data_IF_449126268524
#
_entry.id   IF_449126268524
#
_cell.length_a   1.000
_cell.length_b   1.000
_cell.length_c   1.000
_cell.angle_alpha   90.00
_cell.angle_beta   90.00
_cell.angle_gamma   90.00
#
_symmetry.space_group_name_H-M   'P 1'
#
loop_
_entity.id
_entity.type
_entity.pdbx_description
1 polymer ?
#
# COMPACT_ATOMS: atom_id res chain seq x y z
N UNK A 1 15.72 -9.36 -4.84
CA UNK A 1 15.09 -9.01 -4.29
C UNK A 1 15.69 -7.33 -4.99
N UNK A 2 15.01 -6.84 -5.69
CA UNK A 2 14.52 -5.25 -6.37
C UNK A 2 13.08 -5.55 -6.77
N UNK A 3 12.51 -6.70 -7.21
CA UNK A 3 11.20 -5.95 -7.96
C UNK A 3 9.85 -5.70 -6.76
N UNK A 4 10.01 -6.44 -5.20
CA UNK A 4 8.92 -5.77 -4.49
C UNK A 4 8.85 -4.16 -3.81
N UNK A 5 10.40 -3.95 -4.03
CA UNK A 5 10.45 -2.36 -3.80
C UNK A 5 9.79 -1.34 -4.76
N UNK A 6 9.89 -1.73 -5.86
CA UNK A 6 8.83 -0.87 -7.11
C UNK A 6 7.76 -0.79 -6.90
N UNK A 7 6.90 -1.55 -6.59
CA UNK A 7 5.39 -2.11 -6.38
C UNK A 7 5.28 -1.23 -5.21
N UNK A 8 6.08 -1.39 -4.10
CA UNK A 8 5.27 -0.69 -2.77
C UNK A 8 5.60 0.52 -2.83
N UNK A 9 6.62 1.34 -3.57
CA UNK A 9 6.90 2.87 -4.01
C UNK A 9 5.39 2.99 -4.52
N UNK A 10 4.93 2.30 -5.32
CA UNK A 10 4.22 3.29 -6.18
C UNK A 10 2.85 3.05 -5.01
N UNK A 11 2.83 2.21 -4.30
CA UNK A 11 1.53 1.94 -3.21
C UNK A 11 1.66 3.03 -2.12
N UNK A 12 2.86 3.78 -1.46
CA UNK A 12 3.33 4.46 -1.04
C UNK A 12 2.78 5.94 -1.27
N UNK A 13 3.23 5.79 -3.11
CA UNK A 13 3.10 7.16 -3.29
C UNK A 13 1.45 7.23 -3.56
N UNK A 14 0.82 6.70 -4.02
CA UNK A 14 -0.96 6.72 -3.91
C UNK A 14 -1.04 6.93 -2.49
N UNK A 15 -0.77 6.68 -1.54
CA UNK A 15 -1.39 6.29 0.01
C UNK A 15 -1.26 7.82 0.58
N UNK A 16 0.22 8.21 -0.42
CA UNK A 16 0.50 9.86 0.01
C UNK A 16 -0.18 11.19 -0.60
N UNK A 17 -1.48 10.35 -1.30
CA UNK A 17 -2.28 11.35 -2.34
C UNK A 17 -0.71 11.86 -4.15
N UNK A 18 0.14 11.55 -3.87
CA UNK A 18 1.58 11.87 -4.77
C UNK A 18 1.77 13.81 -4.09
N UNK A 19 1.53 13.86 -2.75
CA UNK A 19 2.03 15.23 -2.18
C UNK A 19 3.05 14.54 -1.43
N UNK A 20 4.47 15.07 -1.46
CA UNK A 20 5.74 14.96 -0.90
C UNK A 20 5.88 14.90 0.50
N UNK A 21 4.94 15.60 1.27
CA UNK A 21 4.55 15.23 2.78
C UNK A 21 4.36 14.33 3.38
N UNK A 22 2.57 13.85 2.66
CA UNK A 22 2.36 12.73 2.78
C UNK A 22 2.75 11.31 2.74
N UNK A 23 3.75 11.83 1.23
CA UNK A 23 4.40 10.15 0.88
C UNK A 23 5.29 9.66 2.20
N UNK A 24 6.29 11.11 2.65
CA UNK A 24 7.26 10.76 4.01
C UNK A 24 6.36 10.13 5.05
N UNK A 25 5.37 10.46 5.30
CA UNK A 25 4.17 10.08 6.79
C UNK A 25 4.04 9.10 6.15
N UNK A 26 3.24 8.45 4.68
CA UNK A 26 2.85 7.17 4.10
C UNK A 26 4.49 5.91 4.43
N UNK A 27 5.40 6.63 4.24
CA UNK A 27 6.61 5.53 3.81
C UNK A 27 6.82 5.24 5.23
N UNK A 28 7.20 6.31 5.90
CA UNK A 28 7.85 5.56 7.57
C UNK A 28 6.46 4.40 8.15
N UNK A 29 5.28 4.94 8.09
CA UNK A 29 4.02 4.00 8.73
C UNK A 29 4.25 3.09 8.24
N UNK A 30 4.26 2.50 6.58
CA UNK A 30 4.44 1.48 5.87
C UNK A 30 5.31 0.49 6.54
N UNK A 31 6.79 0.94 6.58
CA UNK A 31 7.97 0.40 7.00
C UNK A 31 8.12 -0.20 8.16
N UNK A 32 7.33 1.03 9.03
CA UNK A 32 7.34 0.52 10.61
C UNK A 32 6.52 -0.41 10.92
N UNK A 33 5.45 -0.65 9.97
CA UNK A 33 4.05 -1.81 9.94
C UNK A 33 5.35 -3.32 9.57
N UNK A 34 5.89 -2.87 8.17
CA UNK A 34 6.54 -4.22 7.44
C UNK A 34 7.69 -4.62 8.34
N UNK A 35 8.79 -3.87 8.63
CA UNK A 35 9.92 -4.04 9.59
C UNK A 35 9.25 -4.85 11.20
N UNK A 36 7.90 -4.27 11.59
CA UNK A 36 7.76 -4.76 13.01
C UNK A 36 7.11 -5.97 12.89
N UNK A 37 6.33 -6.36 11.40
CA UNK A 37 5.90 -7.38 11.28
C UNK A 37 6.71 -8.81 11.07
N UNK A 38 8.06 -8.24 10.43
CA UNK A 38 9.41 -9.25 10.02
C UNK A 38 10.08 -9.68 11.40
N UNK A 39 10.04 -8.22 12.68
CA UNK A 39 10.38 -9.13 14.21
C UNK A 39 9.72 -9.19 15.03
N UNK A 40 8.19 -9.55 14.53
CA UNK A 40 7.41 -10.11 15.23
C UNK A 40 7.45 -11.80 14.67
N UNK A 41 7.43 -11.78 13.24
CA UNK A 41 7.93 -13.38 12.51
C UNK A 41 8.93 -14.16 12.97
N UNK A 42 9.97 -13.35 13.23
CA UNK A 42 11.27 -13.87 13.76
C UNK A 42 11.56 -14.07 15.73
N UNK A 43 10.38 -13.88 16.13
CA UNK A 43 10.09 -13.74 17.79
C UNK A 43 8.92 -14.95 17.89
N UNK A 44 8.14 -14.82 17.20
CA UNK A 44 6.89 -15.90 17.30
C UNK A 44 6.65 -16.95 16.04
N UNK A 45 6.63 -17.74 16.55
CA UNK A 45 6.28 -18.77 15.57
C UNK A 45 4.95 -19.00 14.36
N UNK A 46 4.51 -17.31 15.27
CA UNK A 46 3.69 -16.86 13.61
C UNK A 46 4.72 -16.66 12.17
N UNK A 47 4.30 -17.78 11.10
CA UNK A 47 4.94 -17.72 10.24
C UNK A 47 4.52 -16.54 9.36
N UNK A 48 5.59 -16.51 8.38
CA UNK A 48 5.45 -15.23 7.60
C UNK A 48 4.39 -15.45 6.50
N UNK A 49 3.15 -15.99 6.81
CA UNK A 49 1.77 -15.95 6.12
C UNK A 49 1.23 -14.86 6.88
N UNK A 50 0.93 -14.45 8.67
CA UNK A 50 0.90 -13.17 8.97
C UNK A 50 1.32 -11.77 8.62
N UNK A 51 2.60 -11.75 8.04
CA UNK A 51 3.00 -10.64 7.46
C UNK A 51 2.50 -10.48 6.40
N UNK A 52 2.48 -11.74 5.58
CA UNK A 52 1.65 -11.47 3.85
C UNK A 52 0.57 -10.76 4.05
N UNK A 53 -0.10 -11.49 5.07
CA UNK A 53 -1.79 -11.27 4.70
C UNK A 53 -1.56 -9.75 5.24
N UNK A 54 -0.81 -9.23 6.24
CA UNK A 54 -1.36 -7.91 6.62
C UNK A 54 -0.14 -6.71 5.71
N UNK A 55 0.39 -6.89 4.97
CA UNK A 55 0.79 -6.51 4.09
C UNK A 55 -0.01 -6.46 2.50
N UNK A 56 -0.97 -7.62 2.68
CA UNK A 56 -2.14 -7.49 1.59
C UNK A 56 -3.22 -6.85 1.91
N UNK A 57 -3.53 -6.90 2.53
CA UNK A 57 -4.74 -5.88 3.77
C UNK A 57 -4.48 -4.61 3.53
N UNK A 58 -3.00 -3.98 3.99
CA UNK A 58 -2.77 -2.90 3.62
C UNK A 58 -2.91 -2.55 2.46
N UNK A 59 -2.05 -3.25 1.23
CA UNK A 59 -2.41 -2.78 -0.45
C UNK A 59 -4.09 -2.70 -0.66
N UNK A 60 -4.80 -3.29 -0.63
CA UNK A 60 -6.07 -3.83 -0.33
C UNK A 60 -6.85 -2.06 0.12
N UNK A 61 -6.59 -1.86 1.59
CA UNK A 61 -6.99 -0.89 1.90
C UNK A 61 -6.62 0.58 1.01
N UNK A 62 -5.50 1.05 0.97
CA UNK A 62 -4.96 1.54 0.15
C UNK A 62 -5.21 2.45 -1.33
N UNK A 63 -5.68 0.73 -2.06
CA UNK A 63 -6.31 0.85 -3.36
C UNK A 63 -7.88 1.08 -2.81
N UNK A 64 -8.54 0.64 -2.33
CA UNK A 64 -9.79 0.92 -2.25
C UNK A 64 -9.86 2.23 -1.92
N UNK A 65 -9.01 3.16 -1.18
CA UNK A 65 -9.31 4.69 -1.31
C UNK A 65 -9.09 5.51 -2.59
N UNK A 66 -8.54 4.74 -3.36
CA UNK A 66 -7.92 4.84 -5.07
C UNK A 66 -9.56 4.94 -5.96
N UNK A 67 -10.07 3.78 -5.58
CA UNK A 67 -11.28 3.08 -6.53
C UNK A 67 -12.35 4.53 -6.63
N UNK A 68 -12.55 4.96 -6.11
CA UNK A 68 -13.75 5.98 -6.39
C UNK A 68 -13.35 7.10 -7.74
N UNK A 69 -12.30 7.66 -6.92
CA UNK A 69 -11.48 8.37 -8.47
C UNK A 69 -11.28 7.69 -9.73
N UNK A 70 -10.80 6.41 -9.46
CA UNK A 70 -10.62 5.87 -10.77
C UNK A 70 -12.31 5.71 -11.46
N UNK A 71 -13.52 5.04 -10.69
CA UNK A 71 -14.73 4.64 -11.24
C UNK A 71 -14.96 6.20 -11.54
N UNK A 72 -15.15 7.17 -11.18
CA UNK A 72 -15.59 8.47 -11.44
C UNK A 72 -15.03 8.91 -12.97
N UNK A 73 -13.83 8.94 -13.32
CA UNK A 73 -12.67 9.37 -14.37
C UNK A 73 -13.35 8.45 -15.74
N UNK A 74 -13.52 6.65 -15.06
CA UNK A 74 -14.24 5.52 -16.27
C UNK A 74 -15.73 6.20 -16.59
N UNK A 75 -16.60 6.54 -15.82
CA UNK A 75 -17.92 6.59 -16.01
C UNK A 75 -18.13 7.84 -16.77
N UNK A 76 -17.15 9.22 -16.20
CA UNK A 76 -17.32 10.21 -17.36
C UNK A 76 -16.56 10.05 -18.85
N UNK A 77 -15.44 9.41 -18.58
CA UNK A 77 -14.90 8.77 -20.53
C UNK A 77 -15.98 7.77 -21.25
N UNK A 78 -17.52 7.54 -20.42
CA UNK A 78 -18.55 6.43 -21.33
C UNK A 78 -19.23 7.38 -21.72
N UNK A 79 -19.57 8.72 -20.88
CA UNK A 79 -20.35 10.16 -21.15
C UNK A 79 -20.02 10.97 -22.79
N UNK A 80 -19.19 10.78 -22.87
CA UNK A 80 -18.33 11.47 -24.03
C UNK A 80 -18.27 10.81 -25.19
N UNK A 81 -18.51 9.39 -24.93
CA UNK A 81 -18.43 8.46 -26.40
C UNK A 81 -20.04 8.08 -26.89
#
# INVERSE_FOLDING_TARGET
MAGGLAFEGIVVALLGRNNPVGVVAAALLYSYLRVGGDVMEQQTDVGSEAVTIIQAVIVLLVTARALPELVKRYLARREAR
#
